data_IF_402012652860
#
_entry.id   IF_402012652860
#
_cell.length_a   1.000
_cell.length_b   1.000
_cell.length_c   1.000
_cell.angle_alpha   90.00
_cell.angle_beta   90.00
_cell.angle_gamma   90.00
#
_symmetry.space_group_name_H-M   'P 1'
#
loop_
_entity.id
_entity.type
_entity.pdbx_description
1 polymer ?
#
# COMPACT_ATOMS: atom_id res chain seq x y z
N UNK A 1 -5.22 11.35 11.75
CA UNK A 1 -5.55 10.11 12.55
C UNK A 1 -5.20 9.77 14.07
N UNK A 2 -6.15 9.65 15.17
CA UNK A 2 -5.18 9.61 16.39
C UNK A 2 -4.33 8.99 16.80
N UNK A 3 -2.88 8.82 17.55
CA UNK A 3 -2.60 8.06 17.42
C UNK A 3 -2.85 6.69 18.49
N UNK A 4 -3.63 6.74 18.82
CA UNK A 4 -4.18 5.39 19.06
C UNK A 4 -5.25 4.20 17.99
N UNK A 5 -5.26 5.31 16.99
CA UNK A 5 -5.67 4.42 15.61
C UNK A 5 -4.27 3.91 15.03
N UNK A 6 -3.00 4.45 15.13
CA UNK A 6 -1.69 3.78 14.72
C UNK A 6 -1.48 2.76 14.74
N UNK A 7 -1.53 2.72 16.63
CA UNK A 7 -1.84 0.59 17.74
C UNK A 7 -2.64 0.13 16.72
N UNK A 8 -3.74 0.55 16.44
CA UNK A 8 -4.73 -0.20 15.92
C UNK A 8 -4.29 -0.61 14.44
N UNK A 9 -4.02 0.38 13.28
CA UNK A 9 -4.25 0.16 12.19
C UNK A 9 -3.23 -0.68 11.78
N UNK A 10 -1.67 -0.57 12.11
CA UNK A 10 -0.81 -1.47 11.31
C UNK A 10 0.38 -2.02 11.86
N UNK A 11 0.44 -3.45 12.04
CA UNK A 11 1.47 -4.05 12.60
C UNK A 11 2.05 -3.92 10.76
N UNK A 12 3.11 -3.15 10.35
CA UNK A 12 3.81 -3.45 8.84
C UNK A 12 4.84 -3.87 9.88
N UNK A 13 4.95 -5.07 8.99
CA UNK A 13 6.00 -6.17 9.41
C UNK A 13 6.27 -6.26 11.11
N UNK A 14 5.14 -6.11 11.82
CA UNK A 14 5.24 -5.87 13.43
C UNK A 14 6.20 -4.88 13.93
N UNK A 15 6.30 -3.79 12.77
CA UNK A 15 6.42 -2.48 13.59
C UNK A 15 5.50 -1.37 13.49
N UNK A 16 5.52 -0.72 15.03
CA UNK A 16 4.77 -0.02 15.29
C UNK A 16 5.01 0.90 14.39
N UNK A 17 4.42 2.05 13.70
CA UNK A 17 4.66 2.97 13.05
C UNK A 17 5.06 4.25 14.11
N UNK A 18 5.61 5.25 14.20
CA UNK A 18 6.58 5.99 15.20
C UNK A 18 5.21 7.28 15.34
N UNK A 19 4.40 7.70 16.13
CA UNK A 19 3.62 8.22 16.66
C UNK A 19 4.55 9.91 16.83
N UNK A 20 4.62 11.35 16.64
CA UNK A 20 5.22 12.45 16.44
C UNK A 20 4.28 13.22 17.28
N UNK A 21 4.57 13.57 18.52
CA UNK A 21 4.14 14.65 18.82
C UNK A 21 4.50 16.15 18.79
N UNK A 22 3.74 17.04 18.29
CA UNK A 22 4.39 18.65 18.38
C UNK A 22 5.80 19.03 17.35
N UNK A 23 6.24 18.58 16.80
CA UNK A 23 7.08 18.93 16.12
C UNK A 23 7.59 18.22 14.36
N UNK A 24 6.28 18.38 13.64
CA UNK A 24 6.61 18.38 12.57
C UNK A 24 7.33 18.94 11.19
N UNK A 25 8.30 18.50 10.75
CA UNK A 25 8.98 19.02 9.91
C UNK A 25 8.47 18.63 7.98
N UNK A 26 8.79 19.42 6.91
CA UNK A 26 7.98 18.67 5.67
C UNK A 26 7.92 17.36 5.07
N UNK A 27 8.50 16.68 5.93
CA UNK A 27 8.92 15.28 5.98
C UNK A 27 7.99 14.19 6.67
N UNK A 28 7.64 15.03 8.15
CA UNK A 28 6.75 14.56 8.97
C UNK A 28 5.16 15.38 9.01
N UNK A 29 4.19 14.01 9.26
CA UNK A 29 3.03 14.64 9.47
C UNK A 29 3.02 15.16 11.06
N UNK A 30 2.39 16.26 11.12
CA UNK A 30 1.91 16.91 12.48
C UNK A 30 1.47 16.58 13.27
N UNK A 31 1.47 16.78 14.44
CA UNK A 31 0.83 16.77 15.68
C UNK A 31 -0.77 15.69 15.62
N UNK A 32 -0.44 14.15 16.16
CA UNK A 32 -1.52 13.38 15.86
C UNK A 32 -1.72 12.77 14.52
N UNK A 33 -0.35 12.31 14.07
CA UNK A 33 -0.60 11.57 13.10
C UNK A 33 0.39 10.52 12.47
N UNK A 34 0.03 9.22 12.09
CA UNK A 34 0.90 8.48 12.01
C UNK A 34 1.62 8.68 10.52
N UNK A 35 3.23 8.72 10.47
CA UNK A 35 3.90 8.78 9.53
C UNK A 35 4.09 6.94 9.25
N UNK A 36 3.44 7.27 7.84
CA UNK A 36 3.23 6.08 6.66
C UNK A 36 4.54 6.54 6.02
N UNK A 37 5.84 5.44 5.57
CA UNK A 37 6.82 6.21 5.23
C UNK A 37 6.25 5.84 3.45
N UNK A 38 6.21 6.81 2.05
CA UNK A 38 6.07 6.23 1.08
C UNK A 38 6.63 5.06 0.84
N UNK A 39 6.30 4.14 -0.25
CA UNK A 39 6.57 3.10 -0.64
C UNK A 39 7.81 3.36 -1.18
N UNK A 40 8.72 2.39 -1.20
CA UNK A 40 9.86 2.52 -2.60
C UNK A 40 9.52 2.38 -3.85
N UNK A 41 10.64 3.17 -4.12
CA UNK A 41 10.53 2.66 -5.90
C UNK A 41 9.72 1.42 -6.18
N UNK A 42 10.07 -0.01 -5.99
CA UNK A 42 9.48 -1.05 -6.13
C UNK A 42 8.20 -1.26 -5.56
N UNK A 43 7.48 -0.91 -4.28
CA UNK A 43 6.26 -0.61 -3.90
C UNK A 43 5.46 0.90 -5.17
N UNK A 44 6.13 1.30 -4.95
CA UNK A 44 5.44 1.94 -6.09
C UNK A 44 5.26 1.44 -7.47
N UNK A 45 5.58 0.81 -7.59
CA UNK A 45 5.86 0.10 -9.32
C UNK A 45 4.50 -0.52 -9.19
N UNK A 46 4.81 -1.32 -7.72
CA UNK A 46 3.32 -2.38 -7.92
C UNK A 46 2.13 -1.90 -7.82
N UNK A 47 2.34 -0.56 -6.90
CA UNK A 47 0.86 0.08 -6.97
C UNK A 47 0.49 0.53 -8.58
N UNK A 48 1.67 1.13 -9.37
CA UNK A 48 1.38 1.74 -10.29
C UNK A 48 0.84 0.98 -11.54
N UNK A 49 0.99 -0.24 -11.81
CA UNK A 49 0.77 -1.62 -11.97
C UNK A 49 -0.56 -2.03 -11.95
N UNK A 50 -0.88 -2.11 -10.40
CA UNK A 50 -2.16 -2.64 -9.95
C UNK A 50 -3.46 -1.43 -10.52
N UNK A 51 -3.26 -0.38 -10.45
CA UNK A 51 -3.89 0.60 -10.91
C UNK A 51 -4.23 0.46 -11.79
N UNK A 52 -3.35 0.58 -12.63
CA UNK A 52 -3.46 0.09 -14.43
C UNK A 52 -4.21 -1.11 -14.75
N UNK A 53 -3.75 -2.39 -13.98
CA UNK A 53 -4.89 -3.52 -14.32
C UNK A 53 -6.24 -3.42 -14.30
N UNK A 54 -6.33 -2.59 -12.76
CA UNK A 54 -7.61 -2.08 -12.40
C UNK A 54 -8.86 -1.16 -13.77
N UNK A 55 -8.05 -0.17 -13.91
CA UNK A 55 -8.49 0.82 -14.73
C UNK A 55 -8.64 0.45 -16.31
N UNK A 56 -7.77 -0.43 -16.54
CA UNK A 56 -8.01 -0.88 -17.97
C UNK A 56 -8.86 -2.57 -18.18
N UNK A 57 -9.37 -2.55 -16.81
CA UNK A 57 -10.35 -3.80 -16.71
C UNK A 57 -11.11 -4.39 -17.71
N UNK A 58 -11.17 -5.19 -18.62
CA UNK A 58 -11.65 -5.17 -19.69
C UNK A 58 -11.66 -4.50 -21.21
N UNK A 59 -10.66 -3.71 -21.40
CA UNK A 59 -10.09 -3.67 -22.28
C UNK A 59 -8.44 -4.22 -22.71
N UNK A 60 -8.04 -4.15 -21.68
CA UNK A 60 -6.79 -4.76 -21.84
C UNK A 60 -6.66 -5.91 -21.33
N UNK A 61 -5.96 -7.15 -21.45
CA UNK A 61 -5.03 -8.07 -20.22
C UNK A 61 -4.74 -7.86 -19.64
N UNK A 62 -4.54 -8.23 -18.32
CA UNK A 62 -3.59 -8.56 -17.26
C UNK A 62 -1.79 -8.94 -17.54
N UNK A 63 -1.88 -9.52 -18.38
CA UNK A 63 -0.68 -9.65 -18.93
C UNK A 63 0.15 -9.02 -19.82
N UNK A 64 -0.67 -8.56 -20.65
CA UNK A 64 -0.28 -7.08 -21.11
C UNK A 64 0.30 -6.18 -20.77
N UNK A 65 -0.47 -5.84 -19.47
CA UNK A 65 -0.09 -4.70 -18.62
C UNK A 65 1.14 -5.07 -18.10
N UNK A 66 1.52 -6.36 -17.02
CA UNK A 66 2.57 -6.63 -16.73
C UNK A 66 3.99 -6.99 -17.98
N UNK A 67 3.40 -7.09 -18.57
CA UNK A 67 4.55 -6.92 -20.11
C UNK A 67 4.83 -5.76 -20.42
N UNK A 68 4.12 -4.38 -20.24
CA UNK A 68 4.39 -3.12 -20.66
C UNK A 68 5.82 -2.36 -19.96
N UNK A 69 5.04 -3.17 -18.28
CA UNK A 69 5.88 -2.66 -17.07
C UNK A 69 7.53 -3.49 -16.51
N UNK A 70 7.45 -4.53 -17.82
CA UNK A 70 8.32 -5.36 -17.92
C UNK A 70 8.38 -5.86 -16.81
N UNK A 71 7.29 -6.74 -15.78
CA UNK A 71 7.05 -6.93 -14.15
C UNK A 71 7.81 -8.24 -14.65
N UNK A 72 8.58 -8.71 -13.57
CA UNK A 72 9.11 -9.94 -13.28
C UNK A 72 8.13 -10.52 -12.41
N UNK A 73 8.52 -12.49 -11.92
CA UNK A 73 7.58 -13.30 -10.96
C UNK A 73 7.91 -12.40 -9.61
N UNK A 74 9.02 -11.76 -9.09
CA UNK A 74 8.75 -11.17 -7.55
C UNK A 74 7.70 -10.33 -7.87
N UNK A 75 7.44 -8.93 -8.82
CA UNK A 75 6.35 -8.16 -9.29
C UNK A 75 5.15 -8.88 -8.67
N UNK A 76 4.85 -10.13 -9.87
CA UNK A 76 4.13 -10.70 -9.84
C UNK A 76 3.00 -11.40 -8.36
N UNK A 77 4.26 -12.02 -7.07
CA UNK A 77 4.15 -12.39 -6.28
C UNK A 77 4.01 -11.16 -5.56
N UNK A 78 4.26 -10.17 -5.33
CA UNK A 78 3.85 -9.00 -4.56
C UNK A 78 2.92 -8.50 -4.91
N UNK A 79 2.55 -8.58 -6.09
CA UNK A 79 0.38 -8.11 -6.35
C UNK A 79 -0.07 -8.93 -6.34
N UNK A 80 0.31 -10.30 -6.00
CA UNK A 80 -1.11 -11.12 -5.76
C UNK A 80 -1.11 -10.96 -4.18
N UNK A 81 0.26 -10.69 -3.15
CA UNK A 81 0.30 -10.85 -1.61
C UNK A 81 -0.62 -9.20 -1.73
N UNK A 82 -0.43 -8.32 -2.35
CA UNK A 82 -0.92 -7.15 -2.15
C UNK A 82 -3.15 -7.21 -2.32
N UNK A 83 -3.02 -7.49 -3.59
CA UNK A 83 -4.48 -8.28 -3.73
C UNK A 83 -4.91 -8.97 -2.53
N UNK A 84 -4.73 -10.53 -2.03
CA UNK A 84 -5.10 -10.62 -0.70
C UNK A 84 -5.00 -10.03 0.54
N UNK A 85 -4.24 -9.13 0.71
CA UNK A 85 -4.32 -7.60 2.06
C UNK A 85 -5.39 -7.13 1.44
N UNK A 86 -5.80 -7.04 0.42
CA UNK A 86 -6.74 -6.01 0.26
C UNK A 86 -8.31 -6.38 0.38
N UNK A 87 -8.43 -7.66 0.32
CA UNK A 87 -9.52 -8.57 0.28
C UNK A 87 -9.66 -9.09 1.54
N UNK A 88 -8.69 -9.21 2.33
CA UNK A 88 -8.52 -9.27 4.09
C UNK A 88 -8.91 -8.06 4.67
N UNK A 89 -8.66 -7.04 4.42
CA UNK A 89 -8.90 -5.72 5.00
C UNK A 89 -10.61 -5.12 4.47
N UNK A 90 -11.06 -5.94 3.11
CA UNK A 90 -12.50 -5.37 2.93
C UNK A 90 -13.64 -6.63 3.60
N UNK A 91 -12.96 -7.65 3.40
CA UNK A 91 -13.84 -8.83 4.32
C UNK A 91 -14.21 -8.30 5.84
N UNK A 92 -13.17 -7.65 6.58
CA UNK A 92 -13.19 -7.50 7.82
C UNK A 92 -14.50 -5.71 8.47
N UNK A 93 -14.62 -5.29 6.88
CA UNK A 93 -15.09 -4.34 7.30
C UNK A 93 -16.94 -4.63 7.37
N UNK A 94 -16.81 -5.69 7.34
CA UNK A 94 -18.49 -5.95 6.67
C UNK A 94 -19.17 -7.12 8.23
N UNK A 95 -18.64 -7.45 9.21
CA UNK A 95 -18.24 -8.18 10.12
C UNK A 95 -19.29 -7.54 11.41
#
# INVERSE_FOLDING_TARGET
MSCDVCRETLLIDKVEPPCFNEDGDEQRPGINSCWIPPPDERGQRILDIRAKITSLQGLVDPGTILGLYNADLEDIELLAWLEEQIKEMNGKQNG
#
